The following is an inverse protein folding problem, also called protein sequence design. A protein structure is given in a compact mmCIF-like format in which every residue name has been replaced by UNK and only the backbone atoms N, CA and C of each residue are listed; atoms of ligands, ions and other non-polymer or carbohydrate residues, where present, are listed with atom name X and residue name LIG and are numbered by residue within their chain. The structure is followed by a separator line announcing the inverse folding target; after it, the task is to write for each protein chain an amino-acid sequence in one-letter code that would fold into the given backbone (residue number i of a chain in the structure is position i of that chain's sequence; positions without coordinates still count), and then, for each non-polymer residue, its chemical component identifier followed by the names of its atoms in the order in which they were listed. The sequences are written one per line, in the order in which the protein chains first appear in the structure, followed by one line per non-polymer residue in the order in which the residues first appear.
data_IF_069416455390
#
_entry.id   IF_069416455390
#
_cell.length_a   1.000
_cell.length_b   1.000
_cell.length_c   1.000
_cell.angle_alpha   90.00
_cell.angle_beta   90.00
_cell.angle_gamma   90.00
#
_symmetry.space_group_name_H-M   'P 1'
#
loop_
_entity.id
_entity.type
_entity.pdbx_description
1 polymer ?
#
# COMPACT_ATOMS: atom_id res chain seq x y z
N UNK A 1 -13.36 -16.67 -3.25
CA UNK A 1 -12.19 -15.53 -3.90
C UNK A 1 -12.10 -14.26 -3.01
N UNK A 2 -11.15 -13.64 -2.63
CA UNK A 2 -11.17 -13.19 -1.27
C UNK A 2 -11.07 -11.68 -2.16
N UNK A 3 -11.36 -11.03 -1.34
CA UNK A 3 -11.82 -9.44 -1.88
C UNK A 3 -10.70 -8.95 -1.43
N UNK A 4 -9.79 -8.80 -2.70
CA UNK A 4 -8.50 -7.85 -2.72
C UNK A 4 -8.84 -6.75 -3.15
N UNK A 5 -9.05 -5.94 -1.99
CA UNK A 5 -9.16 -4.22 -2.57
C UNK A 5 -7.92 -3.56 -2.32
N UNK A 6 -7.67 -2.87 -3.89
CA UNK A 6 -6.63 -1.66 -4.42
C UNK A 6 -6.85 -0.27 -3.83
N UNK A 7 -6.09 -0.08 -2.93
CA UNK A 7 -5.86 1.46 -2.25
C UNK A 7 -4.97 2.25 -3.12
N UNK A 8 -5.43 3.61 -3.51
CA UNK A 8 -5.04 4.13 -4.53
C UNK A 8 -4.55 5.83 -3.38
N UNK A 9 -3.48 5.74 -3.40
CA UNK A 9 -3.41 6.82 -2.03
C UNK A 9 -2.22 7.99 -2.64
N UNK A 10 -2.59 8.44 -3.81
CA UNK A 10 -2.14 9.31 -4.66
C UNK A 10 -3.46 9.86 -5.48
N UNK A 11 -3.79 11.01 -5.20
CA UNK A 11 -5.06 12.03 -5.29
C UNK A 11 -5.51 12.35 -6.70
N UNK A 12 -4.26 11.91 -7.58
CA UNK A 12 -4.00 12.63 -9.04
C UNK A 12 -4.18 10.97 -9.90
N UNK A 13 -5.09 11.02 -11.15
CA UNK A 13 -5.62 10.25 -11.59
C UNK A 13 -5.04 10.12 -12.47
N UNK A 14 -3.95 10.67 -13.16
CA UNK A 14 -2.68 10.81 -13.92
C UNK A 14 -1.42 10.06 -13.28
N UNK A 15 -1.29 9.95 -12.12
CA UNK A 15 -0.17 9.44 -11.21
C UNK A 15 0.18 8.27 -12.11
N UNK A 16 1.52 8.23 -11.28
CA UNK A 16 2.55 6.94 -11.68
C UNK A 16 1.22 5.62 -10.40
N UNK A 17 1.14 5.76 -9.88
CA UNK A 17 0.32 4.80 -9.10
C UNK A 17 -0.85 4.11 -10.13
N UNK A 18 -1.61 5.41 -10.41
CA UNK A 18 -3.10 5.19 -10.80
C UNK A 18 -2.88 4.45 -11.89
N UNK A 19 -1.67 4.67 -12.94
CA UNK A 19 -1.29 3.84 -13.91
C UNK A 19 -0.78 2.36 -13.85
N UNK A 20 0.07 2.11 -12.35
CA UNK A 20 0.55 1.08 -12.47
C UNK A 20 -0.86 0.25 -11.55
N UNK A 21 -1.84 0.69 -10.84
CA UNK A 21 -3.10 0.11 -10.39
C UNK A 21 -3.42 -0.55 -12.14
N UNK A 22 -3.85 0.17 -13.19
CA UNK A 22 -4.76 -0.50 -14.13
C UNK A 22 -3.75 -1.83 -14.57
N UNK A 23 -2.23 -1.75 -15.07
CA UNK A 23 -1.65 -2.43 -14.97
C UNK A 23 -1.62 -3.60 -14.48
N UNK A 24 -1.05 -3.50 -12.87
CA UNK A 24 -1.32 -4.87 -12.20
C UNK A 24 -2.95 -5.58 -12.20
N UNK A 25 -4.03 -4.94 -12.31
CA UNK A 25 -5.41 -5.25 -12.33
C UNK A 25 -5.44 -6.16 -13.52
N UNK A 26 -4.53 -6.20 -14.76
CA UNK A 26 -4.86 -7.20 -15.54
C UNK A 26 -4.22 -8.34 -15.40
N UNK A 27 -3.63 -8.52 -14.58
CA UNK A 27 -2.97 -9.95 -13.45
C UNK A 27 -3.43 -9.82 -12.06
N UNK A 28 -3.95 -9.24 -11.15
CA UNK A 28 -4.71 -9.17 -10.29
C UNK A 28 -5.83 -8.96 -10.30
N UNK A 29 -7.36 -9.40 -9.98
CA UNK A 29 -8.09 -8.66 -10.22
C UNK A 29 -8.82 -8.59 -9.06
N UNK A 30 -8.53 -7.29 -8.73
CA UNK A 30 -9.23 -6.41 -7.79
C UNK A 30 -10.51 -6.71 -7.43
N UNK A 31 -10.97 -6.79 -6.49
CA UNK A 31 -12.61 -6.67 -6.23
C UNK A 31 -12.81 -5.09 -6.40
N UNK A 32 -12.33 -4.57 -5.69
CA UNK A 32 -12.46 -2.81 -6.08
C UNK A 32 -11.18 -1.94 -6.15
N UNK A 33 -10.97 -0.67 -6.51
CA UNK A 33 -10.01 0.13 -6.46
C UNK A 33 -10.92 1.06 -5.96
N UNK A 34 -10.49 1.71 -4.35
CA UNK A 34 -10.48 2.97 -3.74
C UNK A 34 -9.43 4.03 -3.83
N UNK A 35 -9.89 5.22 -4.88
CA UNK A 35 -8.81 6.31 -5.15
C UNK A 35 -9.22 7.20 -3.69
N UNK A 36 -7.65 7.62 -3.44
CA UNK A 36 -7.76 8.13 -2.10
C UNK A 36 -8.43 9.75 -2.71
N UNK A 37 -8.29 10.21 -3.73
CA UNK A 37 -8.84 12.04 -4.01
C UNK A 37 -10.44 11.39 -4.43
N UNK A 38 -11.06 10.40 -4.48
CA UNK A 38 -12.54 10.81 -4.85
C UNK A 38 -13.08 10.95 -3.35
N UNK A 39 -12.79 11.13 -2.27
CA UNK A 39 -13.38 11.56 -0.86
C UNK A 39 -12.70 12.72 -0.67
N UNK A 40 -11.94 13.39 -0.74
CA UNK A 40 -11.62 14.61 -0.67
C UNK A 40 -11.62 15.01 0.78
N UNK A 41 -10.48 14.22 1.11
CA UNK A 41 -9.83 14.20 2.59
C UNK A 41 -8.76 15.41 2.99
N UNK A 42 -10.01 16.23 3.78
CA UNK A 42 -9.26 17.41 4.23
C UNK A 42 -7.76 17.20 5.29
N UNK A 43 -7.07 18.30 5.17
CA UNK A 43 -5.57 18.32 5.74
C UNK A 43 -6.15 17.97 7.51
N UNK A 44 -5.72 17.28 8.38
CA UNK A 44 -5.51 17.42 9.71
C UNK A 44 -5.18 18.26 9.61
N UNK A 45 -5.69 18.87 10.97
CA UNK A 45 -5.05 20.13 12.03
C UNK A 45 -5.48 19.81 13.41
N UNK A 46 -4.86 20.29 14.10
CA UNK A 46 -5.34 20.19 15.79
C UNK A 46 -6.68 20.47 15.94
N UNK A 47 -6.64 21.76 15.36
CA UNK A 47 -8.48 22.24 15.69
C UNK A 47 -9.65 21.33 14.88
N UNK A 48 -9.09 20.68 14.20
CA UNK A 48 -10.03 19.63 13.46
C UNK A 48 -10.42 18.27 14.47
N UNK A 49 -9.02 17.94 15.29
CA UNK A 49 -9.40 17.08 16.09
C UNK A 49 -10.21 17.14 17.00
N UNK A 50 -11.13 17.90 17.63
CA UNK A 50 -12.18 17.85 18.63
C UNK A 50 -13.04 17.12 18.70
N UNK A 51 -13.24 15.93 17.81
CA UNK A 51 -14.25 14.82 17.85
C UNK A 51 -15.15 15.33 16.97
N UNK A 52 -14.92 16.18 15.58
CA UNK A 52 -15.72 16.23 14.40
C UNK A 52 -15.01 15.81 13.58
N UNK A 53 -15.24 14.24 13.12
CA UNK A 53 -14.66 13.27 11.83
C UNK A 53 -15.35 13.71 10.66
N UNK A 54 -14.89 14.26 9.58
CA UNK A 54 -15.23 14.62 8.41
C UNK A 54 -16.45 13.55 7.62
N UNK A 55 -17.18 13.73 6.90
CA UNK A 55 -18.21 12.78 6.44
C UNK A 55 -17.19 12.19 5.35
N UNK A 56 -16.02 12.82 4.61
CA UNK A 56 -15.14 11.82 3.57
C UNK A 56 -14.32 11.14 4.63
N UNK A 57 -13.60 11.52 5.54
CA UNK A 57 -13.37 10.12 6.06
C UNK A 57 -14.00 9.30 6.46
N UNK A 58 -14.93 9.32 6.76
CA UNK A 58 -16.51 7.99 7.45
C UNK A 58 -16.36 7.42 6.24
N UNK A 59 -16.53 7.80 4.92
CA UNK A 59 -16.59 7.40 3.90
C UNK A 59 -15.20 6.41 3.11
N UNK A 60 -14.40 6.90 3.27
CA UNK A 60 -13.35 6.53 3.29
C UNK A 60 -13.14 4.89 4.26
N UNK A 61 -13.15 5.73 4.95
CA UNK A 61 -12.89 4.39 6.19
C UNK A 61 -14.26 3.07 5.63
N UNK A 62 -15.55 3.50 5.30
CA UNK A 62 -16.28 2.70 5.05
C UNK A 62 -15.80 1.73 4.06
N UNK A 63 -15.28 2.11 2.76
CA UNK A 63 -14.70 1.73 1.46
C UNK A 63 -13.71 0.85 1.94
N UNK A 64 -13.34 0.59 3.17
CA UNK A 64 -12.65 -0.42 3.31
C UNK A 64 -12.54 -1.40 4.19
N UNK A 65 -14.03 -1.27 4.46
CA UNK A 65 -14.42 -2.11 5.98
C UNK A 65 -14.34 -3.93 4.73
N UNK A 66 -15.02 -4.27 3.97
CA UNK A 66 -15.21 -5.01 2.83
C UNK A 66 -14.04 -5.70 2.73
N UNK A 67 -12.87 -5.39 2.89
CA UNK A 67 -11.48 -5.99 1.98
C UNK A 67 -11.48 -7.47 2.74
N UNK A 68 -11.04 -8.68 2.53
CA UNK A 68 -10.34 -9.77 2.94
C UNK A 68 -8.62 -9.87 3.80
N UNK A 69 -8.12 -8.63 1.95
CA UNK A 69 -6.66 -8.38 1.73
C UNK A 69 -6.65 -6.90 1.23
N UNK A 70 -5.49 -6.17 1.44
CA UNK A 70 -5.21 -5.10 0.72
C UNK A 70 -3.99 -5.05 0.07
N UNK A 71 -3.90 -4.13 -1.35
CA UNK A 71 -2.90 -4.03 -1.92
C UNK A 71 -2.50 -2.04 -1.64
N UNK A 72 -1.72 -1.89 -1.03
CA UNK A 72 -1.57 -0.51 -1.04
C UNK A 72 -1.01 0.39 -1.79
N UNK A 73 -1.62 1.16 -2.41
CA UNK A 73 -0.21 1.96 -3.38
C UNK A 73 -0.25 3.33 -3.04
N UNK A 74 1.65 3.39 -2.38
CA UNK A 74 1.87 4.34 -1.83
C UNK A 74 2.47 5.14 -2.67
N UNK A 75 2.79 6.02 -2.78
CA UNK A 75 3.53 7.39 -3.94
C UNK A 75 4.73 7.46 -2.67
N UNK A 76 6.15 7.39 -3.61
CA UNK A 76 7.62 8.03 -2.79
C UNK A 76 7.74 9.48 -2.78
N UNK A 77 7.95 10.17 -1.67
CA UNK A 77 7.78 11.46 -2.16
C UNK A 77 9.52 11.86 -1.41
N UNK A 78 10.46 12.18 -1.76
CA UNK A 78 11.68 12.10 -1.18
C UNK A 78 12.06 11.88 -0.38
N UNK A 79 12.03 10.63 -1.08
CA UNK A 79 12.15 9.50 0.07
C UNK A 79 12.02 8.69 1.08
N UNK A 80 10.51 9.02 1.17
CA UNK A 80 9.62 9.07 2.30
C UNK A 80 8.21 8.81 1.54
N UNK A 81 7.29 8.70 2.07
CA UNK A 81 5.88 7.87 1.70
C UNK A 81 5.16 9.56 1.72
N UNK A 82 3.75 9.56 0.81
CA UNK A 82 3.40 10.64 0.30
C UNK A 82 2.39 11.25 1.54
N UNK A 83 2.68 12.76 1.68
CA UNK A 83 1.41 13.43 2.69
C UNK A 83 0.03 12.81 2.85
N UNK A 84 -0.20 12.73 1.64
CA UNK A 84 -1.58 12.42 1.82
C UNK A 84 -2.18 10.38 1.76
N UNK A 85 -0.75 10.16 2.27
CA UNK A 85 -0.72 8.50 2.33
C UNK A 85 -0.75 8.88 4.12
N UNK A 86 -0.21 9.72 4.55
CA UNK A 86 0.18 9.85 6.13
C UNK A 86 -1.04 10.75 6.63
N UNK A 87 -1.50 11.48 5.97
CA UNK A 87 -2.43 12.42 5.91
C UNK A 87 -3.69 11.09 6.20
N UNK A 88 -4.02 10.78 5.29
CA UNK A 88 -5.11 9.66 5.55
C UNK A 88 -5.19 8.28 6.48
N UNK A 89 -4.09 7.85 6.59
CA UNK A 89 -4.33 7.08 8.00
C UNK A 89 -3.87 8.25 9.19
N UNK A 90 -3.47 8.88 9.58
CA UNK A 90 -3.77 9.79 10.75
C UNK A 90 -4.63 10.14 11.19
N UNK A 91 -5.83 9.99 9.60
CA UNK A 91 -7.55 10.47 10.14
C UNK A 91 -8.35 9.50 10.23
N UNK A 92 -7.47 8.10 10.27
CA UNK A 92 -8.39 6.88 10.33
C UNK A 92 -7.73 5.92 11.97
N UNK A 93 -6.77 7.06 12.56
CA UNK A 93 -6.68 6.81 13.67
C UNK A 93 -7.99 7.70 14.53
N UNK A 94 -7.84 9.16 14.53
CA UNK A 94 -8.66 10.20 14.77
C UNK A 94 -10.13 9.89 15.06
N UNK A 95 -10.62 8.97 13.34
CA UNK A 95 -11.65 8.64 14.07
C UNK A 95 -11.76 6.94 14.76
N UNK A 96 -10.98 6.76 15.02
CA UNK A 96 -11.44 5.45 15.71
C UNK A 96 -10.95 5.63 17.63
N UNK A 97 -10.04 6.12 17.53
CA UNK A 97 -9.82 7.41 18.96
C UNK A 97 -11.42 8.07 19.49
N UNK A 98 -11.89 8.62 18.47
CA UNK A 98 -13.16 9.08 18.30
C UNK A 98 -14.33 8.67 18.70
N UNK A 99 -14.64 7.31 18.08
CA UNK A 99 -15.26 5.96 17.96
C UNK A 99 -15.49 5.51 18.95
N UNK A 100 -16.40 6.11 19.94
CA UNK A 100 -17.14 5.87 21.32
C UNK A 100 -16.86 4.46 21.66
N UNK A 101 -16.98 3.50 20.98
CA UNK A 101 -16.89 1.68 21.14
C UNK A 101 -15.43 1.39 21.20
N UNK A 102 -14.74 1.81 21.66
CA UNK A 102 -13.65 2.04 21.89
C UNK A 102 -12.75 0.18 22.16
N UNK A 103 -13.43 -0.92 21.10
CA UNK A 103 -13.45 -2.47 21.01
C UNK A 103 -13.18 -2.43 19.47
N UNK A 104 -13.74 -1.46 18.60
CA UNK A 104 -13.37 -1.53 16.88
C UNK A 104 -12.33 -1.03 16.59
N UNK A 105 -11.50 -2.41 16.20
CA UNK A 105 -10.15 -2.54 15.67
C UNK A 105 -10.35 -1.28 14.17
N UNK A 106 -9.02 -0.85 14.03
CA UNK A 106 -9.21 -0.32 12.51
C UNK A 106 -10.10 -1.04 11.48
N UNK A 107 -10.33 0.12 10.81
CA UNK A 107 -11.23 -0.65 9.35
C UNK A 107 -9.95 -1.84 8.64
N UNK A 108 -8.72 -1.56 8.48
CA UNK A 108 -7.64 -2.39 8.00
C UNK A 108 -6.82 -3.63 9.20
N UNK A 109 -7.40 -3.41 10.37
CA UNK A 109 -6.93 -4.32 10.90
C UNK A 109 -6.97 -5.78 11.41
N UNK A 110 -6.42 -6.28 11.18
CA UNK A 110 -5.92 -8.22 11.34
C UNK A 110 -6.13 -8.26 10.06
N UNK A 111 -5.99 -7.83 8.74
CA UNK A 111 -5.82 -7.91 7.09
C UNK A 111 -4.54 -8.30 6.63
N UNK A 112 -4.44 -9.11 5.88
CA UNK A 112 -3.20 -9.26 4.72
C UNK A 112 -2.87 -7.68 3.94
N UNK A 113 -1.67 -7.61 4.44
CA UNK A 113 -1.42 -5.96 3.08
C UNK A 113 -0.10 -6.19 2.42
N UNK A 114 0.06 -5.92 1.63
CA UNK A 114 0.94 -5.59 0.36
C UNK A 114 0.96 -4.46 0.20
N UNK A 115 2.34 -3.56 0.05
CA UNK A 115 2.45 -2.17 -0.27
C UNK A 115 3.08 -2.40 -2.07
N UNK A 116 2.96 -1.28 -2.44
CA UNK A 116 3.37 -1.00 -3.91
C UNK A 116 4.11 0.14 -3.82
N UNK A 117 4.80 0.23 -4.62
CA UNK A 117 5.06 2.04 -5.38
C UNK A 117 5.58 1.95 -6.54
N UNK A 118 5.25 2.69 -7.38
CA UNK A 118 5.57 2.91 -9.03
C UNK A 118 6.56 4.24 -8.54
N UNK A 119 7.75 4.07 -8.38
CA UNK A 119 8.96 5.00 -8.37
C UNK A 119 9.46 5.56 -10.02
N UNK A 120 9.34 7.06 -9.78
CA UNK A 120 10.55 7.05 -11.16
C UNK A 120 12.20 7.10 -11.15
N UNK A 121 12.32 7.13 -9.74
CA UNK A 121 13.91 6.70 -9.43
C UNK A 121 14.48 5.33 -10.15
N UNK A 122 15.59 5.76 -10.35
CA UNK A 122 16.35 4.46 -11.01
C UNK A 122 17.18 3.58 -10.32
N UNK A 123 17.98 3.88 -8.83
CA UNK A 123 18.50 3.14 -8.05
C UNK A 123 18.20 3.01 -6.20
N UNK A 124 17.58 3.91 -6.01
CA UNK A 124 16.87 4.44 -4.73
C UNK A 124 15.53 4.48 -4.20
N UNK A 125 14.66 3.76 -5.11
CA UNK A 125 12.88 4.01 -4.91
C UNK A 125 12.90 3.43 -3.84
N UNK A 126 11.97 3.35 -3.03
CA UNK A 126 10.99 2.64 -2.11
C UNK A 126 11.90 2.56 -0.47
N UNK A 127 12.83 3.82 -0.70
CA UNK A 127 13.29 3.98 0.83
C UNK A 127 12.32 4.26 1.79
N UNK A 128 11.14 4.69 1.59
CA UNK A 128 9.96 4.57 2.65
C UNK A 128 9.45 3.56 2.96
N UNK A 129 9.49 2.82 2.35
CA UNK A 129 9.33 0.97 2.65
C UNK A 129 8.89 0.45 3.94
N UNK A 130 10.07 1.15 5.18
CA UNK A 130 10.66 0.54 6.13
C UNK A 130 10.32 1.83 6.79
N UNK A 131 9.90 2.59 6.84
CA UNK A 131 8.86 3.29 7.57
C UNK A 131 7.67 3.34 7.24
N UNK A 132 6.79 3.14 5.93
CA UNK A 132 5.60 2.11 6.17
C UNK A 132 5.20 1.25 6.77
N UNK A 133 6.19 0.26 6.80
CA UNK A 133 5.83 -0.94 7.88
C UNK A 133 5.56 -0.85 8.99
N UNK A 134 6.57 0.36 9.56
CA UNK A 134 6.52 0.75 11.23
C UNK A 134 4.95 1.20 11.49
N UNK A 135 4.80 2.37 10.15
CA UNK A 135 3.34 2.86 10.38
C UNK A 135 2.17 2.32 10.24
N UNK A 136 2.43 0.87 9.13
CA UNK A 136 0.89 -0.05 9.07
C UNK A 136 0.73 -0.65 10.02
N UNK A 137 2.15 -1.16 10.69
CA UNK A 137 1.85 -2.11 12.12
C UNK A 137 0.99 -1.25 12.99
N UNK A 138 1.20 -0.20 13.55
CA UNK A 138 0.19 0.73 14.82
C UNK A 138 -1.13 0.10 14.21
N UNK A 139 -1.33 -0.18 12.97
CA UNK A 139 -2.79 -0.20 12.34
C UNK A 139 -3.35 -2.01 12.87
N UNK A 140 -2.28 -2.58 12.99
CA UNK A 140 -2.24 -3.75 13.40
C UNK A 140 -2.84 -4.88 12.30
N UNK A 141 -2.06 -4.54 10.85
CA UNK A 141 -2.15 -4.76 10.29
C UNK A 141 -1.14 -6.20 9.50
N UNK A 142 -1.52 -6.93 9.18
CA UNK A 142 -0.27 -8.37 8.83
C UNK A 142 0.39 -7.90 7.51
N UNK A 143 0.98 -7.04 7.62
CA UNK A 143 2.13 -6.54 6.47
C UNK A 143 3.15 -7.39 6.30
N UNK A 144 2.53 -7.79 4.71
CA UNK A 144 3.78 -8.91 4.28
C UNK A 144 4.35 -8.86 3.64
N UNK A 145 4.58 -7.56 2.55
CA UNK A 145 5.67 -7.02 2.06
C UNK A 145 5.64 -5.88 1.03
N UNK A 146 6.67 -5.45 0.54
CA UNK A 146 7.04 -4.12 -0.49
C UNK A 146 7.36 -4.43 -1.39
N UNK A 147 6.60 -3.90 -2.84
CA UNK A 147 7.21 -4.00 -3.76
C UNK A 147 7.25 -2.72 -4.78
N UNK A 148 8.96 -2.65 -5.10
CA UNK A 148 8.94 -1.37 -6.05
C UNK A 148 9.06 -1.45 -7.03
N UNK A 149 8.31 -0.99 -8.12
CA UNK A 149 8.59 -0.56 -9.52
C UNK A 149 9.37 0.52 -9.83
N UNK A 150 10.72 0.13 -10.16
CA UNK A 150 11.67 1.39 -10.76
C UNK A 150 11.65 1.87 -11.61
N UNK A 151 12.03 2.40 -12.40
CA UNK A 151 12.47 3.01 -13.57
C UNK A 151 12.01 2.59 -14.63
N UNK A 152 11.78 3.38 -15.63
CA UNK A 152 11.47 3.13 -17.16
C UNK A 152 10.71 3.05 -17.43
N UNK A 153 9.52 2.54 -16.52
CA UNK A 153 7.92 2.02 -16.57
C UNK A 153 7.50 3.08 -17.28
N UNK A 154 7.70 4.21 -17.18
CA UNK A 154 6.94 4.74 -18.77
C UNK A 154 7.73 4.61 -20.03
N UNK A 155 8.68 4.63 -20.15
CA UNK A 155 9.35 4.54 -21.10
C UNK A 155 9.32 2.73 -21.98
N UNK A 156 9.17 1.71 -20.97
CA UNK A 156 9.14 0.13 -21.13
C UNK A 156 7.33 -0.18 -21.22
N UNK A 157 6.41 0.32 -20.65
CA UNK A 157 5.55 -0.40 -20.35
C UNK A 157 4.37 -1.11 -22.04
N UNK A 158 4.81 -0.83 -22.92
CA UNK A 158 4.51 -1.80 -24.20
C UNK A 158 5.36 -2.51 -23.60
N UNK A 159 6.65 -2.66 -23.43
CA UNK A 159 7.61 -3.66 -23.74
C UNK A 159 7.82 -5.23 -22.10
N UNK A 160 7.13 -4.66 -21.15
CA UNK A 160 7.91 -4.84 -19.68
C UNK A 160 6.60 -5.82 -18.94
N UNK A 161 5.61 -6.09 -20.02
CA UNK A 161 4.15 -6.65 -19.27
C UNK A 161 4.94 -7.69 -18.54
N UNK A 162 5.88 -8.46 -18.88
CA UNK A 162 6.65 -9.69 -17.86
C UNK A 162 7.25 -9.33 -16.14
N UNK A 163 7.58 -7.83 -16.45
CA UNK A 163 8.06 -7.45 -15.46
C UNK A 163 6.82 -7.52 -14.21
N UNK A 164 6.04 -7.04 -14.68
CA UNK A 164 4.93 -6.19 -13.64
C UNK A 164 3.56 -7.55 -13.62
N UNK A 165 3.93 -8.54 -14.39
CA UNK A 165 3.30 -10.04 -14.51
C UNK A 165 4.22 -10.77 -13.27
N UNK A 166 5.28 -10.72 -13.67
CA UNK A 166 6.11 -11.49 -12.04
C UNK A 166 5.48 -10.94 -10.54
N UNK A 167 5.60 -9.67 -10.86
CA UNK A 167 5.43 -8.65 -9.33
C UNK A 167 3.97 -9.31 -8.82
N UNK A 168 3.26 -9.30 -10.25
CA UNK A 168 1.46 -9.47 -9.85
C UNK A 168 1.69 -11.21 -9.30
N UNK A 169 2.87 -11.94 -9.66
CA UNK A 169 2.33 -13.19 -9.17
C UNK A 169 2.87 -13.41 -7.67
N UNK A 170 3.78 -12.42 -7.65
CA UNK A 170 4.71 -12.22 -6.09
C UNK A 170 3.43 -11.98 -5.45
N UNK A 171 2.70 -10.67 -5.83
CA UNK A 171 1.19 -10.16 -5.14
C UNK A 171 0.55 -11.26 -4.41
N UNK A 172 0.29 -12.23 -5.88
CA UNK A 172 -1.08 -12.57 -5.60
C UNK A 172 -0.72 -14.10 -4.96
N UNK A 173 0.30 -14.74 -5.02
CA UNK A 173 1.40 -16.15 -3.97
C UNK A 173 0.86 -15.53 -2.61
N UNK A 174 1.53 -14.41 -2.30
CA UNK A 174 1.30 -14.00 -0.70
C UNK A 174 0.04 -13.56 -0.21
N UNK A 175 -0.63 -13.19 -0.97
CA UNK A 175 -2.15 -12.93 -0.38
C UNK A 175 -3.00 -14.24 -0.78
N UNK A 176 -2.53 -15.02 -1.10
CA UNK A 176 -3.94 -16.39 -1.45
C UNK A 176 -3.42 -17.17 -0.13
N UNK A 177 -2.20 -17.04 0.91
CA UNK A 177 -1.72 -17.70 2.02
C UNK A 177 -2.72 -18.29 2.45
N UNK A 178 -3.18 -18.82 3.19
CA UNK A 178 -4.50 -19.30 4.28
C UNK A 178 -4.01 -18.21 5.37
N UNK A 179 -4.48 -17.65 5.63
CA UNK A 179 -4.34 -16.69 7.40
C UNK A 179 -4.58 -17.82 8.00
N UNK A 180 -3.78 -17.96 8.71
CA UNK A 180 -3.75 -18.36 9.95
C UNK A 180 -4.20 -17.50 10.67
N UNK A 181 -5.20 -16.98 11.80
CA UNK A 181 -4.83 -16.32 12.92
C UNK A 181 -4.60 -16.59 13.48
N UNK A 182 -3.18 -16.14 13.64
CA UNK A 182 -2.25 -16.55 15.62
C UNK A 182 -3.18 -15.27 16.11
N UNK A 183 -3.74 -16.89 17.10
CA UNK A 183 -4.17 -15.82 17.94
C UNK A 183 -3.03 -15.67 19.43
N UNK A 184 -2.51 -14.39 19.52
CA UNK A 184 -1.44 -14.19 19.82
C UNK A 184 -0.10 -13.25 19.63
N UNK A 185 -0.19 -11.86 19.38
CA UNK A 185 1.34 -10.94 18.84
C UNK A 185 1.87 -12.11 20.29
N UNK A 186 2.53 -12.61 20.10
CA UNK A 186 4.18 -13.30 20.99
C UNK A 186 4.86 -12.07 20.59
N UNK A 187 5.69 -11.24 21.31
CA UNK A 187 6.65 -10.32 20.91
C UNK A 187 7.84 -10.68 20.56
N UNK A 188 8.09 -11.76 20.29
CA UNK A 188 9.73 -12.42 19.46
C UNK A 188 8.98 -12.54 17.94
N UNK A 189 8.42 -11.90 17.08
CA UNK A 189 8.58 -12.09 15.79
C UNK A 189 10.03 -11.64 14.66
N UNK A 190 10.86 -12.24 14.95
CA UNK A 190 12.32 -11.57 13.92
C UNK A 190 12.01 -10.87 13.54
N UNK A 191 12.83 -9.80 13.77
CA UNK A 191 12.56 -8.44 12.95
C UNK A 191 13.11 -8.89 11.02
N UNK A 192 14.17 -9.32 11.20
CA UNK A 192 14.78 -10.24 9.92
C UNK A 192 13.99 -11.15 8.93
N UNK A 193 12.77 -11.54 9.51
CA UNK A 193 12.07 -12.49 8.37
C UNK A 193 11.05 -11.73 7.31
N UNK A 194 10.81 -10.20 7.79
CA UNK A 194 9.51 -9.78 7.84
C UNK A 194 10.35 -9.18 6.22
N UNK A 195 11.56 -8.31 5.77
CA UNK A 195 11.67 -7.56 4.82
C UNK A 195 12.36 -8.08 3.94
N UNK A 196 11.96 -9.00 2.69
CA UNK A 196 12.06 -9.86 1.83
C UNK A 196 12.25 -8.90 0.70
N UNK A 197 12.78 -7.76 0.73
CA UNK A 197 12.98 -6.71 -0.55
C UNK A 197 13.13 -7.44 -1.44
N UNK A 198 12.11 -7.83 -2.29
CA UNK A 198 12.45 -8.70 -3.73
C UNK A 198 12.21 -7.25 -4.68
N UNK A 199 13.66 -7.09 -4.49
CA UNK A 199 14.01 -6.12 -5.37
C UNK A 199 14.59 -7.28 -6.90
N UNK A 200 13.51 -6.97 -7.72
CA UNK A 200 13.95 -7.47 -8.95
C UNK A 200 14.79 -7.02 -9.98
N UNK A 201 15.83 -6.73 -9.21
CA UNK A 201 17.00 -6.12 -9.46
C UNK A 201 18.24 -6.28 -9.96
N UNK A 202 18.42 -7.70 -9.53
CA UNK A 202 19.74 -8.50 -9.95
C UNK A 202 19.98 -9.25 -10.94
N UNK A 203 18.64 -9.39 -11.86
CA UNK A 203 18.76 -9.49 -13.10
C UNK A 203 18.90 -8.21 -13.68
N UNK A 204 18.81 -6.62 -13.92
CA UNK A 204 19.05 -5.34 -14.37
C UNK A 204 19.59 -4.70 -14.53
N UNK A 205 20.77 -5.02 -13.47
CA UNK A 205 22.37 -4.57 -13.43
C UNK A 205 23.11 -5.49 -14.74
N UNK A 206 22.72 -6.65 -14.75
CA UNK A 206 23.67 -7.03 -15.69
C UNK A 206 22.94 -6.97 -17.65
N UNK A 207 22.06 -5.97 -17.62
CA UNK A 207 21.57 -6.26 -18.89
C UNK A 207 21.62 -4.25 -19.23
N UNK A 208 22.27 -3.79 -18.41
CA UNK A 208 22.73 -2.38 -18.85
C UNK A 208 23.92 -1.96 -19.06
N UNK A 209 24.95 -2.87 -18.24
CA UNK A 209 26.30 -2.59 -18.66
C UNK A 209 26.36 -3.00 -20.09
N UNK A 210 25.74 -4.02 -20.79
CA UNK A 210 25.91 -4.00 -22.02
C UNK A 210 25.69 -3.03 -23.17
N UNK A 211 25.02 -2.09 -22.60
CA UNK A 211 24.41 -0.72 -23.88
C UNK A 211 24.93 0.24 -23.49
N UNK A 212 26.19 0.72 -22.70
CA UNK A 212 27.64 1.40 -22.54
C UNK A 212 28.36 1.13 -24.04
#
# INVERSE_FOLDING_TARGET
MNKIVAVNFSCSPKSMQSRGIKLLNKFIPFYKVVNLGDFNIPILDTNMADGNVPDSVIRFDKALIDADAYVFFISEMMGGYSGTFKNAMDWLVVKTNYDKDLNIPYSISHKPLYSVTFSPSYKNGGRHAEYNKTLLKMFQVIYNSHIVFNRGWEKCIPDNYEWVKKGAEIINNELSKPYEKKNKITESTDVRTICKWIHLYNDWDKKWQDIE
#
